data_IF_786056305714
#
_entry.id   IF_786056305714
#
_cell.length_a   1.000
_cell.length_b   1.000
_cell.length_c   1.000
_cell.angle_alpha   90.00
_cell.angle_beta   90.00
_cell.angle_gamma   90.00
#
_symmetry.space_group_name_H-M   'P 1'
#
loop_
_entity.id
_entity.type
_entity.pdbx_description
1 polymer ?
#
# COMPACT_ATOMS: atom_id res chain seq x y z
N UNK A 1 32.90 30.06 10.79
CA UNK A 1 31.80 29.75 10.83
C UNK A 1 30.52 30.22 11.65
N UNK A 2 30.76 28.78 12.68
CA UNK A 2 30.12 29.69 14.22
C UNK A 2 30.23 30.85 14.52
N UNK A 3 31.00 31.57 14.51
CA UNK A 3 31.77 32.51 14.94
C UNK A 3 31.24 33.58 13.96
N UNK A 4 30.07 33.10 13.31
CA UNK A 4 29.95 34.46 11.81
C UNK A 4 28.05 34.12 12.21
N UNK A 5 27.97 33.61 13.66
CA UNK A 5 26.12 33.08 13.73
C UNK A 5 25.57 32.12 12.76
N UNK A 6 26.13 31.86 11.49
CA UNK A 6 25.36 31.29 10.34
C UNK A 6 25.57 29.51 10.58
N UNK A 7 25.27 29.60 11.18
CA UNK A 7 25.11 28.27 12.20
C UNK A 7 23.95 27.25 10.88
N UNK A 8 22.93 27.83 10.42
CA UNK A 8 22.38 26.98 9.51
C UNK A 8 22.74 26.34 8.13
N UNK A 9 23.91 27.77 7.91
CA UNK A 9 24.42 26.85 6.59
C UNK A 9 25.20 26.24 6.83
N UNK A 10 26.16 26.12 8.19
CA UNK A 10 27.38 25.28 8.26
C UNK A 10 26.23 23.98 8.44
N UNK A 11 25.07 23.66 8.89
CA UNK A 11 24.19 22.32 9.19
C UNK A 11 24.00 22.17 8.24
N UNK A 12 23.89 22.91 6.65
CA UNK A 12 23.50 22.38 5.47
C UNK A 12 24.64 22.27 4.63
N UNK A 13 25.68 22.71 4.83
CA UNK A 13 26.79 22.07 4.40
C UNK A 13 27.07 20.78 4.60
N UNK A 14 26.94 20.58 6.25
CA UNK A 14 27.48 19.50 6.98
C UNK A 14 26.96 18.38 6.15
N UNK A 15 25.19 18.50 6.20
CA UNK A 15 24.33 17.61 5.75
C UNK A 15 24.89 17.25 4.46
N UNK A 16 25.08 18.45 2.80
CA UNK A 16 25.44 18.22 1.77
C UNK A 16 26.61 17.36 1.92
N UNK A 17 27.88 17.31 2.86
CA UNK A 17 29.15 16.66 2.54
C UNK A 17 28.07 15.33 3.53
N UNK A 18 27.91 14.93 4.01
CA UNK A 18 27.30 13.85 4.59
C UNK A 18 26.43 12.75 2.99
N UNK A 19 25.67 13.74 2.67
CA UNK A 19 24.98 13.15 1.49
C UNK A 19 25.94 12.27 0.19
N UNK A 20 27.06 13.10 0.18
CA UNK A 20 27.88 12.65 -1.37
C UNK A 20 28.78 11.24 -0.09
N UNK A 21 28.65 10.92 0.92
CA UNK A 21 29.51 9.92 1.75
C UNK A 21 29.09 8.39 1.41
N UNK A 22 29.45 7.43 1.02
CA UNK A 22 29.09 5.85 1.18
C UNK A 22 28.14 6.02 2.27
N UNK A 23 27.26 4.51 2.38
CA UNK A 23 26.25 4.40 3.29
C UNK A 23 26.81 4.37 4.80
N UNK A 24 27.45 3.50 5.11
CA UNK A 24 28.27 3.49 6.43
C UNK A 24 28.53 5.09 7.33
N UNK A 25 29.92 5.38 5.59
CA UNK A 25 30.03 6.98 6.63
C UNK A 25 29.15 7.78 6.55
N UNK A 26 28.21 7.81 5.59
CA UNK A 26 27.23 8.88 5.57
C UNK A 26 26.38 8.68 7.13
N UNK A 27 26.34 7.99 7.69
CA UNK A 27 25.39 7.81 9.17
C UNK A 27 26.57 8.68 9.77
N UNK A 28 27.63 8.75 10.08
CA UNK A 28 28.17 9.05 10.47
C UNK A 28 28.86 10.65 10.44
N UNK A 29 29.07 11.02 9.12
CA UNK A 29 28.51 12.32 8.91
C UNK A 29 27.08 12.77 9.27
N UNK A 30 25.90 12.56 9.21
CA UNK A 30 24.94 12.33 9.56
C UNK A 30 24.33 13.06 11.14
N UNK A 31 25.18 11.83 11.79
CA UNK A 31 25.62 12.16 13.24
C UNK A 31 26.39 13.34 14.02
N UNK A 32 27.41 14.19 13.09
CA UNK A 32 28.52 15.33 13.31
C UNK A 32 27.37 16.33 12.88
N UNK A 33 26.50 16.09 11.57
CA UNK A 33 25.52 17.05 11.32
C UNK A 33 24.53 17.71 12.82
N UNK A 34 24.01 16.70 12.37
CA UNK A 34 22.93 16.78 14.01
C UNK A 34 23.58 17.10 14.81
N UNK A 35 24.72 16.07 15.51
CA UNK A 35 24.77 17.37 16.96
C UNK A 35 25.34 18.46 16.74
N UNK A 36 25.63 18.75 15.82
CA UNK A 36 26.02 20.57 15.63
C UNK A 36 24.60 21.41 15.41
N UNK A 37 23.34 21.05 15.42
CA UNK A 37 22.31 21.11 15.59
C UNK A 37 21.39 21.33 16.27
N UNK A 38 21.20 20.21 17.13
CA UNK A 38 20.38 19.56 18.23
C UNK A 38 20.34 20.86 19.29
N UNK A 39 21.14 21.45 19.59
CA UNK A 39 21.07 22.84 20.98
C UNK A 39 20.49 23.77 20.46
N UNK A 40 19.95 24.15 18.79
CA UNK A 40 19.54 25.66 18.19
C UNK A 40 18.13 25.32 18.15
N UNK A 41 17.72 26.18 18.77
CA UNK A 41 15.66 26.18 18.63
C UNK A 41 15.35 26.24 16.70
N UNK A 42 16.11 27.07 15.93
CA UNK A 42 15.76 27.20 14.67
C UNK A 42 15.67 26.06 13.23
N UNK A 43 16.92 25.45 14.27
CA UNK A 43 17.29 24.00 13.63
C UNK A 43 16.70 22.26 14.04
N UNK A 44 15.17 22.80 15.47
CA UNK A 44 14.61 21.41 15.58
C UNK A 44 13.89 20.51 14.76
N UNK A 45 13.22 21.33 13.74
CA UNK A 45 12.95 20.77 12.84
C UNK A 45 13.61 19.77 12.10
N UNK A 46 14.92 20.47 11.31
CA UNK A 46 15.97 19.85 10.52
C UNK A 46 16.68 18.92 11.36
N UNK A 47 16.90 18.62 12.47
CA UNK A 47 17.55 17.71 13.47
C UNK A 47 16.71 16.61 13.38
N UNK A 48 15.40 16.62 13.69
CA UNK A 48 14.13 15.81 13.58
C UNK A 48 14.39 14.97 12.68
N UNK A 49 14.65 15.87 11.07
CA UNK A 49 14.36 15.05 9.94
C UNK A 49 16.05 14.38 9.57
N UNK A 50 17.03 14.82 10.39
CA UNK A 50 18.42 14.16 10.04
C UNK A 50 18.33 13.14 10.87
N UNK A 51 17.75 13.41 11.52
CA UNK A 51 17.73 11.96 12.95
C UNK A 51 17.17 10.79 12.18
N UNK A 52 15.98 10.83 11.70
CA UNK A 52 14.84 10.16 11.08
C UNK A 52 15.57 9.33 9.58
N UNK A 53 16.39 10.25 9.04
CA UNK A 53 17.23 9.89 8.10
C UNK A 53 18.23 8.70 8.39
N UNK A 54 18.98 9.21 9.30
CA UNK A 54 19.98 8.09 10.22
C UNK A 54 19.18 6.86 10.50
N UNK A 55 18.51 7.15 11.17
CA UNK A 55 17.51 5.62 11.24
C UNK A 55 17.14 4.80 10.27
N UNK A 56 16.71 5.35 9.36
CA UNK A 56 16.32 4.88 8.25
C UNK A 56 17.44 4.02 7.21
N UNK A 57 18.72 4.72 7.34
CA UNK A 57 20.03 4.43 7.04
C UNK A 57 20.14 3.16 7.73
N UNK A 58 20.28 2.97 8.51
CA UNK A 58 20.89 2.13 9.76
C UNK A 58 19.95 1.22 9.30
N UNK A 59 18.60 0.99 9.29
CA UNK A 59 17.79 0.12 8.88
C UNK A 59 18.29 -0.69 7.73
N UNK A 60 18.08 0.47 6.65
CA UNK A 60 18.32 0.44 5.64
C UNK A 60 19.13 -1.33 5.03
N UNK A 61 20.90 -0.33 5.58
CA UNK A 61 21.57 -1.20 5.40
C UNK A 61 21.79 -2.78 6.29
N UNK A 62 21.26 -2.78 7.42
CA UNK A 62 20.83 -4.09 7.67
C UNK A 62 19.89 -4.75 6.24
N UNK A 63 18.99 -4.54 6.08
CA UNK A 63 18.16 -5.05 5.50
C UNK A 63 18.61 -5.33 3.79
N UNK A 64 19.45 -4.34 3.28
CA UNK A 64 20.01 -4.35 2.06
C UNK A 64 21.48 -5.53 2.03
N UNK A 65 21.93 -5.90 3.54
CA UNK A 65 23.13 -6.78 3.06
C UNK A 65 22.61 -8.24 3.36
N UNK A 66 21.71 -8.43 4.45
CA UNK A 66 20.93 -9.43 4.75
C UNK A 66 20.51 -10.05 2.94
N UNK A 67 20.16 -9.41 2.42
CA UNK A 67 19.43 -9.34 1.09
C UNK A 67 20.12 -9.76 -0.20
N UNK A 68 21.04 -9.08 -0.03
CA UNK A 68 22.45 -9.07 -0.93
C UNK A 68 22.80 -11.20 -0.62
N UNK A 69 22.94 -11.10 0.62
CA UNK A 69 23.50 -12.44 0.64
C UNK A 69 22.55 -13.91 0.39
N UNK A 70 21.20 -13.40 0.28
CA UNK A 70 20.25 -14.34 0.18
C UNK A 70 20.40 -14.75 -1.52
N UNK A 71 20.32 -13.17 -2.43
CA UNK A 71 20.48 -13.25 -3.75
C UNK A 71 21.67 -13.71 -3.96
N UNK A 72 22.86 -13.50 -3.24
CA UNK A 72 23.65 -14.22 -3.54
C UNK A 72 23.83 -15.53 -3.82
N UNK A 73 23.21 -16.09 -2.50
CA UNK A 73 22.84 -17.83 -2.09
C UNK A 73 21.90 -18.36 -3.55
N UNK A 74 21.13 -17.55 -3.87
CA UNK A 74 20.24 -17.70 -5.53
C UNK A 74 19.88 -18.65 -5.27
N UNK A 75 18.95 -19.27 -3.81
CA UNK A 75 18.04 -19.92 -3.39
C UNK A 75 16.89 -19.43 -3.37
N UNK A 76 16.88 -18.31 -3.09
CA UNK A 76 15.78 -17.36 -2.85
C UNK A 76 14.68 -17.32 -3.54
N UNK A 77 13.85 -17.73 -3.75
CA UNK A 77 12.34 -17.95 -4.74
C UNK A 77 11.78 -16.56 -5.05
N UNK A 78 11.84 -15.63 -4.01
CA UNK A 78 11.12 -14.18 -3.97
C UNK A 78 12.20 -13.17 -5.24
N UNK A 79 13.17 -13.75 -4.93
CA UNK A 79 14.07 -12.54 -5.10
C UNK A 79 14.79 -12.94 -7.15
N UNK A 80 14.38 -14.23 -7.07
CA UNK A 80 14.44 -14.95 -8.88
C UNK A 80 13.20 -15.18 -9.18
N UNK A 81 12.10 -14.64 -8.39
CA UNK A 81 10.51 -14.67 -9.46
C UNK A 81 10.85 -12.71 -9.47
N UNK A 82 11.38 -12.04 -8.51
CA UNK A 82 10.80 -10.75 -8.62
C UNK A 82 12.94 -9.82 -8.53
N UNK A 83 13.14 -10.06 -9.45
CA UNK A 83 14.77 -9.16 -9.15
C UNK A 83 14.58 -8.39 -8.67
N UNK A 84 15.24 -7.91 -7.44
CA UNK A 84 15.86 -6.69 -7.04
C UNK A 84 16.44 -5.70 -8.05
N UNK A 85 15.87 -4.84 -8.61
CA UNK A 85 17.00 -4.15 -9.53
C UNK A 85 17.59 -2.51 -9.43
N UNK A 86 17.31 -2.35 -7.87
CA UNK A 86 17.52 -1.14 -7.68
C UNK A 86 18.42 -1.25 -5.48
N UNK A 87 19.09 -0.80 -5.34
CA UNK A 87 19.53 -0.45 -3.85
C UNK A 87 18.28 -0.11 -3.31
N UNK A 88 18.25 -0.57 -2.02
CA UNK A 88 17.26 0.27 -1.33
C UNK A 88 18.10 1.02 -0.46
N UNK A 89 18.99 1.41 -0.37
CA UNK A 89 20.14 2.47 0.24
C UNK A 89 19.69 4.02 -0.30
N UNK A 90 19.34 4.64 0.70
CA UNK A 90 19.03 5.88 0.74
C UNK A 90 17.33 6.15 0.17
N UNK A 91 16.80 5.38 0.00
CA UNK A 91 15.35 5.25 -0.73
C UNK A 91 14.23 6.41 0.30
N UNK A 92 13.58 6.73 0.16
CA UNK A 92 12.24 6.95 0.73
C UNK A 92 11.80 6.08 2.15
N UNK A 93 11.52 6.65 3.23
CA UNK A 93 11.05 5.81 3.91
C UNK A 93 9.85 4.94 3.26
N UNK A 94 8.65 5.54 2.47
CA UNK A 94 7.76 4.55 1.62
C UNK A 94 8.03 3.60 0.72
N UNK A 95 9.01 3.82 0.32
CA UNK A 95 9.78 2.71 -1.17
C UNK A 95 10.58 2.05 -0.15
N UNK A 96 10.75 2.36 1.15
CA UNK A 96 11.17 1.02 2.15
C UNK A 96 10.54 0.31 2.74
N UNK A 97 9.20 0.79 2.92
CA UNK A 97 7.92 -0.17 3.44
C UNK A 97 7.61 -0.68 2.30
N UNK A 98 6.99 -0.22 0.51
CA UNK A 98 6.90 -0.82 -0.03
C UNK A 98 8.07 -2.21 -0.50
N UNK A 99 8.97 -1.69 -0.60
CA UNK A 99 9.89 -3.19 -0.46
C UNK A 99 10.25 -4.19 0.49
N UNK A 100 9.82 -3.68 2.14
CA UNK A 100 9.57 -4.84 2.66
C UNK A 100 8.31 -5.62 2.70
N UNK A 101 7.52 -4.86 2.14
CA UNK A 101 5.80 -5.54 1.94
C UNK A 101 6.24 -6.67 0.68
N UNK A 102 7.51 -6.05 -0.46
CA UNK A 102 7.29 -7.27 -1.80
C UNK A 102 7.98 -8.27 -1.04
N UNK A 103 9.30 -8.18 -0.33
CA UNK A 103 10.38 -9.14 -0.30
C UNK A 103 10.18 -9.79 1.53
N UNK A 104 9.60 -8.80 2.00
CA UNK A 104 9.25 -9.49 3.82
C UNK A 104 8.50 -9.21 4.23
N UNK A 105 6.82 -9.63 3.67
CA UNK A 105 5.54 -9.02 4.67
C UNK A 105 5.17 -10.30 5.67
N UNK A 106 5.89 -11.34 5.41
CA UNK A 106 5.00 -12.76 6.60
C UNK A 106 6.36 -12.52 7.28
N UNK A 107 7.11 -11.59 7.50
CA UNK A 107 8.12 -11.08 8.68
C UNK A 107 7.36 -10.59 9.97
N UNK A 108 7.71 -11.30 11.47
CA UNK A 108 7.00 -10.73 12.79
C UNK A 108 7.41 -9.81 12.75
N UNK A 109 6.67 -8.66 13.40
CA UNK A 109 6.61 -7.43 13.81
C UNK A 109 7.93 -7.30 14.30
N UNK A 110 8.96 -8.17 15.22
CA UNK A 110 10.03 -7.57 16.40
C UNK A 110 11.50 -8.18 14.92
N UNK A 111 11.05 -8.45 13.94
CA UNK A 111 11.77 -8.55 12.81
C UNK A 111 12.37 -7.07 11.50
N UNK A 112 13.22 -6.76 12.04
CA UNK A 112 13.90 -5.78 11.42
C UNK A 112 13.53 -5.20 9.74
N UNK A 113 13.27 -6.36 9.40
CA UNK A 113 12.43 -6.08 7.71
C UNK A 113 11.35 -6.12 7.49
N UNK A 114 10.72 -6.58 8.48
CA UNK A 114 8.96 -6.24 8.84
C UNK A 114 8.24 -4.89 8.52
N UNK A 115 7.56 -5.27 7.52
CA UNK A 115 6.42 -4.30 7.12
C UNK A 115 6.06 -3.25 8.43
N UNK A 116 5.11 -4.44 9.44
CA UNK A 116 4.58 -4.10 10.40
C UNK A 116 5.64 -2.64 11.59
N UNK A 117 6.98 -3.84 11.21
CA UNK A 117 8.16 -2.86 12.40
C UNK A 117 8.75 -1.62 11.82
N UNK A 118 8.46 -1.05 10.41
CA UNK A 118 8.42 -0.44 9.80
C UNK A 118 7.14 1.14 9.92
N UNK A 119 6.50 0.60 9.66
CA UNK A 119 5.05 1.31 10.10
C UNK A 119 4.95 1.69 11.65
N UNK A 120 5.44 0.48 12.65
CA UNK A 120 5.05 1.32 13.98
C UNK A 120 6.50 2.41 14.22
N UNK A 121 7.44 1.66 13.91
CA UNK A 121 9.15 2.51 13.87
C UNK A 121 9.05 4.06 13.57
N UNK A 122 8.50 3.99 12.01
CA UNK A 122 8.30 5.43 11.20
C UNK A 122 6.88 6.23 11.76
N UNK A 123 6.32 5.72 12.52
CA UNK A 123 5.07 6.24 13.05
C UNK A 123 4.03 6.64 11.54
N UNK A 124 4.03 5.30 11.19
CA UNK A 124 3.08 5.31 9.79
C UNK A 124 1.71 5.48 9.88
N UNK A 125 0.96 5.96 9.31
CA UNK A 125 -0.49 6.06 9.36
C UNK A 125 -0.85 4.87 8.62
N UNK A 126 -2.33 4.18 8.96
CA UNK A 126 -3.19 3.58 8.17
C UNK A 126 -3.12 3.59 6.91
N UNK A 127 -3.28 4.50 6.03
CA UNK A 127 -3.49 4.81 5.20
C UNK A 127 -2.21 4.69 4.12
N UNK A 128 -1.05 5.22 4.64
CA UNK A 128 0.02 4.92 4.03
C UNK A 128 1.06 3.51 4.00
N UNK A 129 0.85 2.79 5.30
CA UNK A 129 1.05 1.32 5.34
C UNK A 129 -0.10 0.59 4.47
N UNK A 130 -1.64 0.59 4.30
CA UNK A 130 -2.66 0.15 3.59
C UNK A 130 -2.02 0.40 2.35
N UNK A 131 -1.84 1.44 1.62
CA UNK A 131 -1.62 1.82 0.36
C UNK A 131 -0.01 1.00 -0.09
N UNK A 132 0.52 1.15 0.66
CA UNK A 132 2.49 0.74 -0.15
C UNK A 132 2.00 -1.06 -0.05
N UNK A 133 1.27 -1.42 1.06
CA UNK A 133 1.10 -2.93 1.65
C UNK A 133 0.48 -3.50 0.10
N UNK A 134 -0.54 -3.14 -0.01
CA UNK A 134 -1.97 -3.38 -1.27
C UNK A 134 -0.70 -3.21 -2.71
N UNK A 135 -0.21 -2.17 -2.55
CA UNK A 135 1.07 -2.17 -3.83
C UNK A 135 1.75 -3.20 -4.05
N UNK A 136 2.12 -3.67 -3.42
CA UNK A 136 3.17 -4.44 -3.54
C UNK A 136 3.15 -6.04 -3.32
N UNK A 137 1.59 -6.19 -2.55
CA UNK A 137 0.86 -7.32 -2.96
C UNK A 137 0.17 -7.41 -3.76
N UNK A 138 -0.21 -6.77 -4.50
CA UNK A 138 -0.85 -6.65 -5.99
C UNK A 138 0.47 -7.46 -6.85
N UNK A 139 1.66 -6.72 -7.12
CA UNK A 139 2.47 -7.34 -7.84
C UNK A 139 2.89 -9.08 -7.52
N UNK A 140 2.90 -9.13 -5.83
CA UNK A 140 2.70 -10.38 -5.59
C UNK A 140 1.45 -11.21 -6.11
N UNK A 141 0.53 -11.06 -6.36
CA UNK A 141 -1.18 -11.32 -6.74
C UNK A 141 -1.39 -12.61 -5.07
N UNK A 142 -0.66 -11.55 -4.20
CA UNK A 142 -1.29 -12.00 -2.69
C UNK A 142 -2.97 -11.37 -2.26
N UNK A 143 -3.87 -11.52 -3.27
CA UNK A 143 -5.44 -11.19 -2.59
C UNK A 143 -5.48 -11.48 -1.34
N UNK A 144 -5.28 -12.90 -0.85
CA UNK A 144 -5.82 -13.27 0.62
C UNK A 144 -4.92 -12.34 1.16
N UNK A 145 -4.27 -11.78 0.95
CA UNK A 145 -3.06 -11.05 1.85
C UNK A 145 -3.73 -9.43 1.82
N UNK A 146 -4.16 -9.05 0.45
CA UNK A 146 -4.73 -7.49 0.05
C UNK A 146 -6.14 -7.49 1.37
N UNK A 147 -6.77 -8.78 1.17
CA UNK A 147 -7.94 -8.67 1.89
C UNK A 147 -7.73 -8.41 3.36
N UNK A 148 -6.82 -9.40 3.89
CA UNK A 148 -6.21 -9.29 5.09
C UNK A 148 -5.54 -7.82 5.98
N UNK A 149 -5.01 -7.10 4.98
CA UNK A 149 -4.35 -5.26 5.10
C UNK A 149 -5.75 -4.89 5.22
N UNK A 150 -6.72 -5.02 4.27
CA UNK A 150 -8.02 -3.97 4.68
C UNK A 150 -9.29 -4.36 5.78
N UNK A 151 -8.73 -6.13 6.53
CA UNK A 151 -9.66 -6.14 7.56
C UNK A 151 -9.47 -4.92 8.72
N UNK A 152 -10.47 -4.39 9.16
CA UNK A 152 -10.57 -4.08 10.26
C UNK A 152 -11.66 -4.67 11.37
N UNK A 153 -11.26 -4.69 12.82
CA UNK A 153 -11.67 -5.30 13.81
C UNK A 153 -13.15 -4.11 14.00
N UNK A 154 -14.09 -4.78 14.50
CA UNK A 154 -15.44 -3.81 14.81
C UNK A 154 -15.13 -4.10 16.18
N UNK A 155 -15.90 -2.99 17.28
CA UNK A 155 -15.97 -2.98 18.51
C UNK A 155 -16.84 -4.27 18.90
N UNK A 156 -17.75 -4.64 18.13
CA UNK A 156 -18.50 -5.84 18.97
C UNK A 156 -18.07 -7.03 17.98
N UNK A 157 -16.63 -7.38 18.50
CA UNK A 157 -16.35 -8.62 17.82
C UNK A 157 -16.63 -8.94 16.25
N UNK A 158 -16.11 -8.86 15.41
CA UNK A 158 -16.43 -9.15 14.14
C UNK A 158 -15.26 -8.49 13.31
N UNK A 159 -15.55 -8.42 11.93
CA UNK A 159 -14.06 -7.93 11.00
C UNK A 159 -15.33 -7.86 9.93
N UNK A 160 -14.59 -6.34 9.31
CA UNK A 160 -14.89 -5.71 8.00
C UNK A 160 -13.69 -5.64 7.46
N UNK A 161 -14.07 -5.08 5.78
CA UNK A 161 -13.19 -4.75 4.98
C UNK A 161 -13.11 -3.30 4.78
N UNK A 162 -12.27 -2.92 5.17
CA UNK A 162 -12.37 -1.23 5.28
C UNK A 162 -11.29 -0.51 4.49
N UNK A 163 -11.20 0.29 3.45
CA UNK A 163 -10.38 1.20 2.50
C UNK A 163 -9.93 2.30 3.76
N UNK A 164 -8.77 2.49 4.01
CA UNK A 164 -8.49 3.85 4.63
C UNK A 164 -8.22 4.81 3.53
N UNK A 165 -8.47 4.51 2.46
CA UNK A 165 -8.20 5.61 1.13
C UNK A 165 -9.91 5.88 -0.08
N UNK A 166 -9.71 5.70 -0.57
CA UNK A 166 -11.51 6.30 -1.77
C UNK A 166 -10.84 4.79 -2.39
N UNK A 167 -12.10 4.13 -2.10
CA UNK A 167 -12.22 2.68 -2.95
C UNK A 167 -12.08 2.93 -4.53
N UNK A 168 -11.97 3.95 -5.00
CA UNK A 168 -11.82 4.14 -6.55
C UNK A 168 -9.55 3.94 -7.22
N UNK A 169 -9.05 4.39 -5.45
CA UNK A 169 -7.66 4.16 -5.73
C UNK A 169 -7.01 2.66 -5.52
N UNK A 170 -8.00 2.12 -4.48
CA UNK A 170 -8.13 0.40 -4.09
C UNK A 170 -7.93 -0.38 -5.59
N UNK A 171 -9.11 0.38 -6.38
CA UNK A 171 -9.58 -0.30 -7.45
C UNK A 171 -7.99 -0.22 -9.02
N UNK A 172 -7.97 1.25 -8.92
CA UNK A 172 -6.44 1.41 -10.05
C UNK A 172 -5.44 0.47 -9.23
N UNK A 173 -5.04 0.55 -8.32
CA UNK A 173 -4.15 -0.63 -7.73
C UNK A 173 -4.24 -1.51 -7.89
N UNK A 174 -4.89 -2.63 -7.44
CA UNK A 174 -5.11 -4.27 -7.78
C UNK A 174 -5.91 -4.50 -9.82
N UNK A 175 -6.39 -3.40 -9.86
CA UNK A 175 -6.10 -3.45 -11.56
C UNK A 175 -5.29 -3.08 -12.27
N UNK A 176 -4.00 -2.47 -12.18
CA UNK A 176 -2.78 -2.24 -12.86
C UNK A 176 -2.08 -3.35 -13.22
N UNK A 177 -1.46 -4.42 -13.17
CA UNK A 177 -1.44 -5.68 -13.41
C UNK A 177 -1.85 -6.30 -14.24
N UNK A 178 -1.04 -6.88 -15.05
CA UNK A 178 -2.12 -7.52 -16.36
C UNK A 178 -2.68 -8.56 -16.21
N UNK A 179 -3.02 -9.44 -14.70
CA UNK A 179 -3.67 -10.27 -14.24
C UNK A 179 -4.44 -9.78 -12.90
N UNK A 180 -5.71 -9.64 -13.44
CA UNK A 180 -6.74 -8.96 -12.57
C UNK A 180 -7.07 -9.98 -11.25
N UNK A 181 -7.50 -9.43 -10.40
CA UNK A 181 -7.56 -10.06 -9.07
C UNK A 181 -9.10 -11.18 -9.58
N UNK A 182 -8.81 -12.81 -9.02
CA UNK A 182 -10.16 -13.14 -9.02
C UNK A 182 -11.18 -12.36 -8.52
N UNK A 183 -12.42 -12.75 -9.56
CA UNK A 183 -13.65 -12.82 -9.59
C UNK A 183 -14.53 -12.60 -8.03
N UNK A 184 -13.83 -13.72 -7.28
CA UNK A 184 -14.06 -13.36 -5.82
C UNK A 184 -14.03 -12.46 -5.10
N UNK A 185 -12.45 -12.37 -5.14
CA UNK A 185 -12.05 -11.02 -4.44
C UNK A 185 -12.83 -9.58 -5.07
N UNK A 186 -12.61 -9.67 -6.11
CA UNK A 186 -13.24 -8.44 -7.12
C UNK A 186 -14.21 -7.83 -6.37
N UNK A 187 -15.20 -9.08 -6.44
CA UNK A 187 -16.67 -8.74 -5.78
C UNK A 187 -16.80 -8.62 -4.38
N UNK A 188 -15.88 -8.96 -3.56
CA UNK A 188 -16.32 -9.36 -2.00
C UNK A 188 -15.54 -7.60 -1.68
N UNK A 189 -14.72 -7.40 -2.69
CA UNK A 189 -14.21 -5.60 -2.37
C UNK A 189 -15.54 -4.88 -3.01
N UNK A 190 -15.59 -4.99 -3.96
CA UNK A 190 -16.91 -3.99 -4.48
C UNK A 190 -17.77 -3.79 -3.62
N UNK A 191 -18.26 -5.17 -2.75
CA UNK A 191 -19.45 -5.40 -1.88
C UNK A 191 -19.58 -4.60 -0.61
N UNK A 192 -18.39 -4.24 -0.38
CA UNK A 192 -17.36 -3.50 0.95
C UNK A 192 -17.63 -1.73 0.64
N UNK A 193 -17.98 -1.50 -0.88
CA UNK A 193 -17.95 -0.03 -0.19
C UNK A 193 -19.19 0.43 -0.29
N UNK A 194 -19.77 1.31 0.73
CA UNK A 194 -21.14 1.13 1.75
C UNK A 194 -22.29 2.19 0.64
N UNK A 195 -21.78 2.76 0.05
CA UNK A 195 -22.29 3.80 -0.96
C UNK A 195 -22.47 2.99 -2.57
N UNK A 196 -23.99 2.72 -2.62
CA UNK A 196 -24.33 2.27 -4.05
C UNK A 196 -23.97 2.34 -5.37
N UNK A 197 -23.81 4.02 -5.54
CA UNK A 197 -23.55 4.71 -6.42
C UNK A 197 -21.95 4.19 -6.88
N UNK A 198 -21.56 5.05 -5.82
CA UNK A 198 -19.99 4.45 -5.74
C UNK A 198 -19.46 3.22 -6.29
N UNK A 199 -20.15 2.65 -5.75
CA UNK A 199 -20.19 0.84 -5.97
C UNK A 199 -20.67 0.73 -7.41
N UNK A 200 -21.61 0.68 -7.65
CA UNK A 200 -22.14 0.46 -9.07
C UNK A 200 -21.09 0.91 -10.05
N UNK A 201 -20.97 2.25 -9.63
CA UNK A 201 -20.01 3.14 -10.79
C UNK A 201 -18.62 2.14 -11.07
N UNK A 202 -17.99 2.01 -9.83
CA UNK A 202 -16.99 1.00 -9.87
C UNK A 202 -16.60 -0.68 -10.25
N UNK A 203 -18.19 -0.96 -10.02
CA UNK A 203 -18.28 -2.17 -10.75
C UNK A 203 -18.48 -2.25 -12.09
N UNK A 204 -19.00 -1.35 -12.98
CA UNK A 204 -19.25 -1.17 -14.00
C UNK A 204 -18.25 -1.15 -14.97
N UNK A 205 -16.74 -0.96 -14.17
CA UNK A 205 -15.34 -0.91 -14.55
C UNK A 205 -15.12 -2.27 -15.12
N UNK A 206 -15.89 -3.10 -14.55
CA UNK A 206 -15.77 -4.68 -14.51
C UNK A 206 -16.61 -5.72 -14.88
N UNK A 207 -16.65 -5.96 -16.54
CA UNK A 207 -17.82 -7.20 -16.70
C UNK A 207 -17.95 -8.37 -16.08
N UNK A 208 -16.85 -8.92 -15.12
CA UNK A 208 -16.50 -9.81 -14.20
C UNK A 208 -17.55 -9.90 -13.14
N UNK A 209 -17.76 -8.87 -13.02
CA UNK A 209 -18.22 -8.35 -11.61
C UNK A 209 -19.94 -7.84 -11.71
N UNK A 210 -20.42 -8.29 -13.04
CA UNK A 210 -22.03 -7.87 -13.13
C UNK A 210 -22.90 -8.56 -12.01
N UNK A 211 -22.75 -9.81 -11.45
CA UNK A 211 -23.76 -9.69 -10.03
C UNK A 211 -23.97 -8.79 -9.23
N UNK A 212 -22.50 -8.42 -9.20
CA UNK A 212 -22.47 -6.16 -8.39
C UNK A 212 -23.59 -5.17 -8.64
N UNK A 213 -23.25 -5.49 -9.84
CA UNK A 213 -23.75 -4.59 -11.05
C UNK A 213 -25.59 -4.72 -11.04
N UNK A 214 -26.12 -6.03 -10.42
CA UNK A 214 -27.67 -6.65 -10.68
C UNK A 214 -27.74 -5.95 -8.90
N UNK A 215 -26.96 -6.11 -8.33
CA UNK A 215 -27.26 -5.86 -6.46
C UNK A 215 -27.54 -4.80 -6.16
N UNK A 216 -26.61 -3.65 -7.01
CA UNK A 216 -26.65 -2.23 -6.88
C UNK A 216 -28.12 -1.73 -7.50
N UNK A 217 -28.24 -2.14 -8.52
CA UNK A 217 -29.89 -1.75 -9.52
C UNK A 217 -30.80 -2.29 -8.28
N UNK A 218 -30.96 -3.38 -8.05
CA UNK A 218 -31.59 -3.61 -7.47
C UNK A 218 -31.80 -3.33 -5.82
N UNK A 219 -30.96 -2.75 -5.57
CA UNK A 219 -30.88 -1.76 -4.19
C UNK A 219 -31.21 -0.46 -4.53
N UNK A 220 -31.11 0.13 -5.36
CA UNK A 220 -31.35 1.76 -5.77
C UNK A 220 -32.92 1.45 -6.42
N UNK A 221 -33.33 0.08 -6.65
CA UNK A 221 -34.79 0.05 -7.44
C UNK A 221 -35.34 0.17 -8.55
N UNK A 222 -34.04 0.32 -9.32
CA UNK A 222 -34.16 1.04 -10.68
C UNK A 222 -34.33 -0.12 -11.56
N UNK A 223 -35.31 -0.39 -12.17
CA UNK A 223 -36.10 -1.27 -12.98
C UNK A 223 -35.50 -1.12 -14.13
N UNK A 224 -35.44 0.32 -14.68
CA UNK A 224 -35.44 0.75 -15.97
C UNK A 224 -33.67 0.22 -16.18
N UNK A 225 -32.72 0.99 -15.50
CA UNK A 225 -31.57 0.31 -15.71
C UNK A 225 -31.25 -1.20 -15.66
N UNK A 226 -31.91 -1.80 -14.78
CA UNK A 226 -31.84 -3.54 -14.74
C UNK A 226 -32.45 -3.91 -16.03
N UNK A 227 -33.45 -3.68 -16.84
CA UNK A 227 -33.91 -3.76 -18.09
C UNK A 227 -33.18 -3.57 -18.93
N UNK A 228 -32.76 -2.57 -19.44
CA UNK A 228 -31.18 -1.98 -19.93
C UNK A 228 -29.74 -2.90 -20.02
N UNK A 229 -29.53 -3.43 -18.67
CA UNK A 229 -28.26 -4.14 -18.54
C UNK A 229 -28.69 -5.37 -18.94
N UNK A 230 -30.19 -6.44 -18.56
CA UNK A 230 -30.13 -7.39 -18.86
C UNK A 230 -29.96 -7.90 -20.63
N UNK A 231 -30.44 -6.56 -21.12
CA UNK A 231 -30.41 -6.83 -22.84
C UNK A 231 -29.02 -6.73 -23.31
N UNK A 232 -28.28 -5.91 -22.64
CA UNK A 232 -26.48 -6.05 -22.32
C UNK A 232 -25.80 -7.24 -22.54
N UNK A 233 -26.68 -8.49 -21.71
CA UNK A 233 -26.09 -9.94 -21.27
C UNK A 233 -25.90 -10.73 -21.94
N UNK A 234 -25.28 -11.78 -22.32
CA UNK A 234 -25.44 -12.81 -22.93
C UNK A 234 -26.32 -13.28 -22.65
N UNK A 235 -27.23 -14.14 -23.47
CA UNK A 235 -28.47 -14.90 -23.09
C UNK A 235 -27.96 -16.15 -22.46
N UNK A 236 -29.15 -16.74 -21.53
CA UNK A 236 -28.58 -18.08 -21.35
C UNK A 236 -26.93 -18.16 -20.13
N UNK A 237 -26.53 -17.20 -19.56
CA UNK A 237 -25.78 -17.06 -18.52
C UNK A 237 -25.91 -17.04 -17.63
N UNK A 238 -25.64 -17.16 -16.33
CA UNK A 238 -25.45 -16.76 -14.68
C UNK A 238 -26.02 -15.95 -14.25
N UNK A 239 -25.57 -14.60 -14.78
CA UNK A 239 -25.82 -13.28 -15.03
C UNK A 239 -27.19 -12.72 -15.74
N UNK A 240 -27.43 -13.40 -16.44
CA UNK A 240 -28.82 -13.22 -17.47
C UNK A 240 -30.07 -13.59 -16.62
N UNK A 241 -30.17 -14.78 -16.18
CA UNK A 241 -31.24 -15.34 -15.28
C UNK A 241 -30.90 -14.55 -13.86
N UNK A 242 -29.98 -14.19 -13.44
CA UNK A 242 -30.09 -13.29 -11.98
C UNK A 242 -30.52 -11.95 -12.40
N UNK A 243 -30.55 -11.15 -13.41
CA UNK A 243 -31.07 -10.09 -13.67
C UNK A 243 -32.53 -10.25 -13.97
N UNK A 244 -33.17 -11.34 -14.46
CA UNK A 244 -34.56 -11.70 -15.22
C UNK A 244 -35.39 -11.91 -13.68
N UNK A 245 -34.51 -12.52 -12.77
CA UNK A 245 -35.26 -12.80 -11.80
C UNK A 245 -35.78 -12.09 -10.86
N UNK A 246 -34.60 -10.97 -10.70
CA UNK A 246 -34.41 -9.72 -10.23
C UNK A 246 -35.85 -8.53 -10.49
N UNK A 247 -35.40 -8.64 -12.06
CA UNK A 247 -37.14 -7.74 -12.48
C UNK A 247 -38.34 -8.87 -12.09
N UNK A 248 -38.20 -9.84 -12.18
CA UNK A 248 -39.65 -10.66 -11.87
C UNK A 248 -40.08 -10.58 -10.43
N UNK A 249 -39.31 -10.89 -9.73
CA UNK A 249 -39.40 -10.59 -7.36
C UNK A 249 -39.67 -9.23 -7.51
N UNK A 250 -38.81 -8.46 -8.00
CA UNK A 250 -39.29 -6.84 -8.14
C UNK A 250 -41.30 -6.58 -7.78
N UNK A 251 -42.04 -7.66 -8.40
CA UNK A 251 -43.23 -7.21 -8.87
C UNK A 251 -43.96 -7.66 -7.74
N UNK A 252 -43.82 -8.00 -6.49
CA UNK A 252 -44.39 -9.02 -4.94
C UNK A 252 -44.15 -7.96 -4.14
N UNK A 253 -44.04 -7.08 -4.16
CA UNK A 253 -43.96 -5.85 -2.82
C UNK A 253 -44.12 -4.89 -3.03
#
# INVERSE_FOLDING_TARGET
>A
MIALNRTEEVALVLYSVACKKPPNERIVYLKKCLNSCTAIPSLQAFSKSVNEYIDLLERQIIIEDADEALIKEGKNKIFQQYPKTITLIGRPVLTTLYYSCLYHFDLPVNAYASPLSIKEFFSMTEKQYAWMAISALTRLKRWNDIERVLMSKKLLGGVKIQCPFAWRHLFTIISSDEQQPPKEILCKFLRAIPDVNERQYLANQFPEASEVIIECMVAQKDRIALNEFLARLTPHTIEFYKALNALNNAVCN
#
